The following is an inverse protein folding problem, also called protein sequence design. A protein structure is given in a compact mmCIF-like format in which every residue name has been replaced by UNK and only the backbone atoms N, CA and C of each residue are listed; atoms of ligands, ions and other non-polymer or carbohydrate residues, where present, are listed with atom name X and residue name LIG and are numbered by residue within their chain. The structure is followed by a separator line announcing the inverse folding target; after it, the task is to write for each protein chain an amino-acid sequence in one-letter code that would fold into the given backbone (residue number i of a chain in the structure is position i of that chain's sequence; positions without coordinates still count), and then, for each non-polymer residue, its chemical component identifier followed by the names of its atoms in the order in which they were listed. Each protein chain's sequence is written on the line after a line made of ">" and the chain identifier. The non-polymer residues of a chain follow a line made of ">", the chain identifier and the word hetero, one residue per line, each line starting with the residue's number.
data_IF_187382176417
#
_entry.id   IF_187382176417
#
_cell.length_a   1.000
_cell.length_b   1.000
_cell.length_c   1.000
_cell.angle_alpha   90.00
_cell.angle_beta   90.00
_cell.angle_gamma   90.00
#
_symmetry.space_group_name_H-M   'P 1'
#
loop_
_entity.id
_entity.type
_entity.pdbx_description
1 polymer ?
#
# COMPACT_ATOMS: atom_id res chain seq x y z
N UNK A 1 4.36 6.63 28.42
CA UNK A 1 3.60 5.49 28.18
C UNK A 1 2.51 5.39 28.89
N UNK A 2 2.12 4.35 27.65
CA UNK A 2 0.09 4.75 28.09
C UNK A 2 0.05 4.05 29.33
N UNK A 3 -1.13 4.23 29.42
CA UNK A 3 -2.19 2.75 30.59
C UNK A 3 -2.44 1.75 29.95
N UNK A 4 -2.44 0.39 30.76
CA UNK A 4 -2.80 -0.67 30.41
C UNK A 4 -3.65 -0.69 29.83
N UNK A 5 -5.14 -0.15 30.46
CA UNK A 5 -6.76 -0.23 30.60
C UNK A 5 -6.54 0.80 28.90
N UNK A 6 -6.07 1.83 28.81
CA UNK A 6 -6.15 2.09 27.38
C UNK A 6 -5.67 1.73 26.26
N UNK A 7 -4.38 1.50 26.34
CA UNK A 7 -4.26 -0.09 25.15
C UNK A 7 -5.12 -0.78 24.51
N UNK A 8 -5.26 -1.49 25.99
CA UNK A 8 -6.41 -2.53 25.80
C UNK A 8 -7.77 -2.12 25.04
N UNK A 9 -8.73 -1.17 25.53
CA UNK A 9 -9.36 -0.37 24.84
C UNK A 9 -9.72 0.20 23.64
N UNK A 10 -8.12 0.92 23.43
CA UNK A 10 -7.70 1.10 21.93
C UNK A 10 -7.70 -0.10 21.53
N UNK A 11 -6.87 -1.03 21.02
CA UNK A 11 -7.10 -2.18 20.71
C UNK A 11 -8.12 -3.05 20.32
N UNK A 12 -8.99 -3.20 20.94
CA UNK A 12 -10.70 -3.74 21.38
C UNK A 12 -11.61 -3.04 20.25
N UNK A 13 -11.45 -1.31 20.18
CA UNK A 13 -12.49 -0.54 19.11
C UNK A 13 -11.80 -0.60 17.94
N UNK A 14 -10.43 -0.59 17.94
CA UNK A 14 -9.95 -0.84 16.49
C UNK A 14 -10.19 -2.03 15.72
N UNK A 15 -10.10 -2.89 16.53
CA UNK A 15 -10.18 -4.64 16.14
C UNK A 15 -11.57 -4.64 15.59
N UNK A 16 -12.82 -4.25 16.39
CA UNK A 16 -14.09 -4.27 15.64
C UNK A 16 -14.31 -3.20 14.67
N UNK A 17 -13.66 -2.06 14.48
CA UNK A 17 -14.00 -1.05 13.03
C UNK A 17 -12.84 -1.52 11.95
N UNK A 18 -11.47 -1.87 12.46
CA UNK A 18 -10.75 -1.73 11.08
C UNK A 18 -10.51 -3.52 10.83
N UNK A 19 -10.81 -4.72 11.66
CA UNK A 19 -10.55 -5.94 11.46
C UNK A 19 -11.95 -6.89 11.21
N UNK A 20 -12.96 -6.68 12.08
CA UNK A 20 -13.93 -7.79 12.12
C UNK A 20 -14.05 -8.44 10.88
N UNK A 21 -14.17 -7.75 9.75
CA UNK A 21 -14.91 -8.14 8.27
C UNK A 21 -14.06 -8.76 7.29
N UNK A 22 -12.81 -8.62 7.50
CA UNK A 22 -11.60 -8.52 6.46
C UNK A 22 -10.30 -9.42 6.86
N UNK A 23 -10.08 -9.56 8.67
CA UNK A 23 -8.92 -9.90 9.39
C UNK A 23 -9.67 -10.17 10.47
N UNK A 24 -10.20 -11.81 10.56
CA UNK A 24 -10.94 -12.02 11.64
C UNK A 24 -9.83 -12.77 12.44
N UNK A 25 -8.58 -13.17 12.54
CA UNK A 25 -7.90 -13.49 13.34
C UNK A 25 -6.87 -12.69 13.98
N UNK A 26 -6.84 -11.17 13.27
CA UNK A 26 -6.46 -9.60 13.70
C UNK A 26 -7.55 -9.14 14.67
N UNK A 27 -8.70 -9.71 14.34
CA UNK A 27 -9.65 -9.35 15.37
C UNK A 27 -9.41 -9.57 16.78
N UNK A 28 -9.91 -11.22 16.60
CA UNK A 28 -9.82 -11.58 17.85
C UNK A 28 -8.13 -11.61 18.83
N UNK A 29 -7.03 -11.27 17.97
CA UNK A 29 -6.03 -10.88 19.04
C UNK A 29 -6.40 -9.36 19.44
N UNK A 30 -7.41 -8.76 19.11
CA UNK A 30 -7.31 -7.32 19.35
C UNK A 30 -8.50 -7.64 20.90
N UNK A 31 -9.32 -8.41 20.86
CA UNK A 31 -10.75 -8.65 21.64
C UNK A 31 -9.50 -9.31 22.71
N UNK A 32 -8.68 -10.13 23.30
CA UNK A 32 -8.23 -10.86 23.34
C UNK A 32 -7.06 -10.62 24.15
N UNK A 33 -6.50 -8.93 23.63
CA UNK A 33 -5.36 -8.60 24.15
C UNK A 33 -5.09 -8.50 25.72
N UNK A 34 -5.88 -7.95 26.38
CA UNK A 34 -6.23 -8.06 28.13
C UNK A 34 -5.43 -9.06 28.65
N UNK A 35 -6.10 -10.68 28.16
CA UNK A 35 -5.26 -11.90 28.82
C UNK A 35 -4.11 -11.85 28.71
N UNK A 36 -2.91 -11.23 28.20
CA UNK A 36 -1.39 -11.05 27.73
C UNK A 36 -1.10 -9.91 28.19
N UNK A 37 -0.98 -10.13 29.38
CA UNK A 37 0.08 -8.70 30.52
C UNK A 37 1.48 -8.46 29.97
N UNK A 38 1.80 -9.24 29.16
CA UNK A 38 3.11 -9.34 28.54
C UNK A 38 3.39 -8.98 27.33
N UNK A 39 2.28 -9.13 27.08
CA UNK A 39 2.06 -7.86 25.37
C UNK A 39 1.55 -6.67 25.55
N UNK A 40 0.39 -6.57 26.53
CA UNK A 40 0.41 -5.11 26.69
C UNK A 40 1.39 -4.30 26.73
N UNK A 41 2.36 -4.56 28.26
CA UNK A 41 3.36 -3.92 28.65
C UNK A 41 4.60 -3.78 27.49
N UNK A 42 4.50 -4.71 26.53
CA UNK A 42 4.78 -4.33 25.67
C UNK A 42 4.96 -3.44 24.45
N UNK A 43 3.35 -3.17 24.20
CA UNK A 43 3.02 -2.16 23.57
C UNK A 43 2.72 -1.01 24.33
N UNK A 44 2.92 -0.58 25.66
CA UNK A 44 2.21 0.67 26.17
C UNK A 44 3.50 1.38 26.69
N UNK A 45 4.99 0.71 26.52
CA UNK A 45 6.03 1.56 26.57
C UNK A 45 6.53 2.20 25.28
N UNK A 46 5.84 2.02 24.48
CA UNK A 46 6.20 2.80 22.89
C UNK A 46 5.34 4.04 23.19
N UNK A 47 6.26 4.46 21.63
CA UNK A 47 5.23 5.86 21.54
C UNK A 47 3.92 6.13 21.16
N UNK A 48 2.96 6.12 20.95
CA UNK A 48 1.37 6.24 20.31
C UNK A 48 1.72 6.12 18.82
N UNK A 49 2.58 6.69 17.98
CA UNK A 49 2.75 6.26 16.80
C UNK A 49 3.07 4.80 16.42
N UNK A 50 3.82 4.26 17.73
CA UNK A 50 4.31 2.66 17.08
C UNK A 50 3.36 1.72 17.88
N UNK A 51 2.39 2.30 18.71
CA UNK A 51 1.88 1.51 19.55
C UNK A 51 0.06 1.01 18.39
N UNK A 52 0.36 1.65 17.14
CA UNK A 52 -0.79 0.85 16.39
C UNK A 52 -1.17 -0.34 15.98
N UNK A 53 -2.32 -1.11 16.07
CA UNK A 53 -2.56 -2.51 15.43
C UNK A 53 -1.69 -2.69 14.58
N UNK A 54 -1.50 -2.67 13.26
CA UNK A 54 -1.23 -2.95 12.18
C UNK A 54 0.09 -2.91 12.26
N UNK A 55 0.84 -1.92 12.87
CA UNK A 55 2.21 -2.14 12.89
C UNK A 55 2.68 -3.13 13.23
N UNK A 56 2.05 -3.36 14.72
CA UNK A 56 2.44 -4.72 15.32
C UNK A 56 2.21 -6.35 14.45
N UNK A 57 1.36 -6.34 13.99
CA UNK A 57 0.38 -7.37 13.08
C UNK A 57 1.64 -7.54 12.17
N UNK A 58 2.55 -6.11 10.91
CA UNK A 58 2.69 -6.79 10.48
C UNK A 58 4.47 -6.81 10.62
N UNK A 59 4.67 -6.25 12.35
CA UNK A 59 5.97 -6.50 12.83
C UNK A 59 6.28 -8.56 12.77
N UNK A 60 5.13 -8.57 13.77
CA UNK A 60 4.86 -10.05 13.69
C UNK A 60 4.97 -10.72 12.62
N UNK A 61 3.81 -10.53 11.42
CA UNK A 61 4.09 -11.04 9.90
C UNK A 61 5.54 -10.94 9.70
N UNK A 62 6.31 -9.74 9.56
CA UNK A 62 7.90 -9.74 8.58
C UNK A 62 8.74 -10.84 9.78
N UNK A 63 8.36 -10.96 10.71
CA UNK A 63 9.34 -12.17 11.49
C UNK A 63 9.29 -13.18 10.63
N UNK A 64 7.97 -13.93 10.97
CA UNK A 64 7.20 -14.86 9.52
C UNK A 64 7.87 -15.38 8.51
N UNK A 65 7.68 -14.33 7.97
CA UNK A 65 8.27 -13.84 6.65
C UNK A 65 9.55 -14.25 6.42
N UNK A 66 9.97 -13.97 7.18
CA UNK A 66 11.79 -13.87 7.05
C UNK A 66 12.37 -15.08 7.67
N UNK A 67 11.33 -16.08 7.75
CA UNK A 67 12.14 -17.57 8.35
C UNK A 67 11.95 -17.98 9.57
N UNK A 68 11.17 -17.26 10.78
CA UNK A 68 10.89 -17.69 11.75
C UNK A 68 10.29 -18.87 12.03
N UNK A 69 10.67 -19.83 12.66
CA UNK A 69 9.85 -21.14 12.65
C UNK A 69 9.10 -20.99 14.16
N UNK A 70 7.74 -20.86 13.77
CA UNK A 70 6.75 -20.67 14.68
C UNK A 70 5.87 -21.45 14.30
N UNK A 71 4.99 -21.54 15.53
CA UNK A 71 3.65 -22.05 15.29
C UNK A 71 2.20 -21.37 14.32
N UNK A 72 2.60 -19.95 14.58
CA UNK A 72 1.84 -19.13 14.31
C UNK A 72 1.70 -18.69 12.51
N UNK A 73 2.59 -19.67 12.08
CA UNK A 73 2.79 -19.76 10.49
C UNK A 73 1.43 -20.15 10.08
N UNK A 74 1.29 -21.73 10.53
CA UNK A 74 0.39 -22.84 10.53
C UNK A 74 -1.22 -22.25 11.06
N UNK A 75 -0.88 -21.50 12.17
CA UNK A 75 -2.05 -20.38 12.19
C UNK A 75 -2.92 -19.63 11.01
N UNK A 76 -1.59 -19.00 10.55
CA UNK A 76 -1.70 -17.68 9.56
C UNK A 76 -1.88 -18.02 7.85
N UNK A 77 -1.82 -19.45 7.73
CA UNK A 77 -1.87 -20.20 6.40
C UNK A 77 -2.96 -21.22 6.36
N UNK A 78 -3.50 -21.13 7.43
CA UNK A 78 -5.01 -21.61 7.73
C UNK A 78 -4.40 -23.25 7.43
N UNK A 79 -3.53 -23.96 7.90
CA UNK A 79 -3.41 -25.53 8.05
C UNK A 79 -3.77 -25.63 9.23
N UNK A 80 -3.81 -25.17 10.68
CA UNK A 80 -4.31 -25.55 11.38
C UNK A 80 -5.35 -24.65 12.35
N UNK A 81 -6.66 -25.36 13.59
CA UNK A 81 -7.05 -24.18 13.88
C UNK A 81 -6.60 -24.46 15.05
N UNK A 82 -6.10 -23.89 15.30
CA UNK A 82 -5.80 -23.33 16.97
C UNK A 82 -5.48 -21.82 17.14
N UNK A 83 -6.03 -21.63 18.68
CA UNK A 83 -6.29 -20.35 19.20
C UNK A 83 -4.93 -19.25 18.57
N UNK A 84 -5.75 -18.35 17.62
CA UNK A 84 -3.93 -17.77 17.51
C UNK A 84 -3.58 -16.55 18.38
N UNK A 85 -4.45 -15.35 19.41
CA UNK A 85 -3.81 -14.88 20.63
C UNK A 85 -2.76 -15.20 21.23
N UNK A 86 -2.82 -16.63 21.88
CA UNK A 86 -1.98 -17.15 22.36
C UNK A 86 -0.13 -17.25 21.91
N UNK A 87 -0.45 -17.69 20.72
CA UNK A 87 0.41 -17.93 19.92
C UNK A 87 1.07 -16.97 19.20
N UNK A 88 0.33 -16.05 19.25
CA UNK A 88 0.62 -14.36 18.45
C UNK A 88 1.70 -13.98 19.87
N UNK A 89 0.91 -13.37 20.78
CA UNK A 89 1.56 -13.51 22.38
C UNK A 89 2.60 -13.50 22.59
N UNK A 90 3.06 -15.13 22.74
CA UNK A 90 4.52 -15.99 22.36
C UNK A 90 5.32 -15.76 21.72
N UNK A 91 5.05 -15.52 20.26
CA UNK A 91 5.90 -15.02 19.61
C UNK A 91 6.42 -13.72 20.04
N UNK A 92 5.39 -12.66 20.11
CA UNK A 92 6.19 -11.21 20.69
C UNK A 92 6.98 -11.27 21.37
N UNK A 93 6.57 -11.66 22.77
CA UNK A 93 7.16 -11.83 24.01
C UNK A 93 8.37 -12.11 23.56
N UNK A 94 8.63 -13.73 23.07
CA UNK A 94 9.61 -14.82 22.63
C UNK A 94 10.96 -13.42 22.00
N UNK A 95 10.62 -12.84 21.25
CA UNK A 95 11.24 -12.16 20.13
C UNK A 95 10.95 -10.44 20.39
N UNK A 96 10.81 -10.25 21.16
CA UNK A 96 10.78 -8.77 21.90
C UNK A 96 11.97 -7.79 21.48
N UNK A 97 13.17 -7.94 21.76
CA UNK A 97 13.92 -6.72 20.62
C UNK A 97 13.86 -6.80 18.95
N UNK A 98 13.52 -8.26 18.49
CA UNK A 98 13.29 -8.01 17.36
C UNK A 98 11.94 -7.07 17.05
N UNK A 99 11.32 -7.17 17.69
CA UNK A 99 9.42 -6.65 17.90
C UNK A 99 9.96 -4.87 18.08
N UNK A 100 10.54 -4.39 19.25
CA UNK A 100 11.02 -3.81 19.59
C UNK A 100 11.81 -2.69 18.24
N UNK A 101 12.44 -3.19 17.88
CA UNK A 101 13.19 -2.39 16.54
C UNK A 101 12.15 -1.81 15.63
N UNK A 102 11.53 -3.14 15.02
CA UNK A 102 10.49 -2.87 14.43
C UNK A 102 9.29 -2.14 14.31
N UNK A 103 9.31 -1.99 15.39
CA UNK A 103 8.21 -0.91 16.25
C UNK A 103 8.70 0.43 16.37
N UNK A 104 9.88 0.76 16.35
CA UNK A 104 10.55 2.09 16.15
C UNK A 104 11.03 2.75 15.02
N UNK A 105 11.31 1.64 14.73
CA UNK A 105 12.06 1.90 13.12
C UNK A 105 11.01 1.83 12.33
N UNK A 106 10.18 1.25 11.83
CA UNK A 106 9.19 1.03 10.19
C UNK A 106 8.04 1.81 10.70
N UNK A 107 6.88 1.95 9.61
CA UNK A 107 5.83 2.49 9.85
C UNK A 107 4.55 1.46 8.74
N UNK A 108 3.75 1.34 9.20
CA UNK A 108 2.44 0.75 8.56
C UNK A 108 2.82 1.45 6.76
N UNK A 109 3.18 0.59 5.71
CA UNK A 109 3.31 1.19 4.41
C UNK A 109 2.08 0.16 3.53
N UNK A 110 1.64 1.05 2.48
CA UNK A 110 0.17 -0.14 1.81
C UNK A 110 0.24 0.61 -0.12
N UNK A 111 1.19 0.04 -0.17
CA UNK A 111 0.64 -0.12 -2.04
C UNK A 111 -0.36 -0.86 -2.66
N UNK A 112 -1.29 -0.55 -2.19
CA UNK A 112 -2.67 -1.01 -3.18
C UNK A 112 -2.47 -1.19 -4.69
N UNK A 113 -2.02 -2.30 -5.19
CA UNK A 113 -1.83 -2.43 -6.68
C UNK A 113 -3.08 -2.78 -7.52
N UNK A 114 -4.25 -2.80 -6.87
CA UNK A 114 -5.48 -2.95 -7.08
C UNK A 114 -6.02 -1.46 -7.96
N UNK A 115 -5.58 -0.28 -7.50
CA UNK A 115 -5.75 0.91 -7.55
C UNK A 115 -5.49 1.37 -9.13
N UNK A 116 -4.59 0.54 -9.79
CA UNK A 116 -4.21 1.03 -11.05
C UNK A 116 -5.04 0.79 -12.16
N UNK A 117 -6.61 -0.43 -11.79
CA UNK A 117 -7.38 -0.30 -12.68
C UNK A 117 -8.75 1.36 -12.64
N UNK A 118 -7.89 1.89 -11.71
CA UNK A 118 -8.81 3.19 -12.06
C UNK A 118 -7.64 4.19 -12.42
N UNK A 119 -6.94 3.59 -12.26
CA UNK A 119 -5.31 4.60 -12.49
C UNK A 119 -5.83 4.62 -14.14
N UNK A 120 -5.50 3.18 -14.95
CA UNK A 120 -5.60 3.43 -16.30
C UNK A 120 -6.43 4.17 -16.66
N UNK A 121 -7.53 3.83 -16.54
CA UNK A 121 -8.68 4.49 -17.09
C UNK A 121 -8.67 5.93 -16.76
N UNK A 122 -8.07 6.79 -16.00
CA UNK A 122 -7.84 8.05 -15.36
C UNK A 122 -6.43 8.52 -16.34
N UNK A 123 -5.92 7.77 -16.61
CA UNK A 123 -4.31 8.39 -17.52
C UNK A 123 -5.11 7.87 -19.20
N UNK A 124 -5.47 7.15 -19.53
CA UNK A 124 -6.34 6.95 -20.91
C UNK A 124 -7.36 8.23 -21.13
N UNK A 125 -8.38 8.68 -20.46
CA UNK A 125 -9.09 10.07 -20.59
C UNK A 125 -7.92 11.13 -20.74
N UNK A 126 -7.02 11.41 -19.53
CA UNK A 126 -6.44 12.26 -19.44
C UNK A 126 -5.42 12.73 -21.07
N UNK A 127 -5.18 11.13 -21.64
CA UNK A 127 -4.03 11.60 -23.20
C UNK A 127 -4.97 11.70 -23.61
N UNK A 128 -6.23 11.33 -23.71
CA UNK A 128 -7.45 11.74 -24.93
C UNK A 128 -7.51 12.96 -25.24
N UNK A 129 -7.93 13.92 -23.89
CA UNK A 129 -7.77 15.05 -23.76
C UNK A 129 -7.20 16.26 -24.09
N UNK A 130 -5.52 15.46 -23.72
CA UNK A 130 -4.33 16.21 -24.21
C UNK A 130 -4.01 16.37 -25.08
N UNK A 131 -4.38 15.51 -25.69
CA UNK A 131 -3.64 14.27 -26.74
C UNK A 131 -1.92 14.78 -27.28
N UNK A 132 -1.64 14.68 -26.25
CA UNK A 132 -0.62 14.77 -25.92
C UNK A 132 0.56 13.40 -24.84
N UNK A 133 2.07 12.91 -24.91
CA UNK A 133 1.86 11.55 -24.12
C UNK A 133 1.88 12.64 -22.63
N UNK A 134 2.00 11.46 -21.91
CA UNK A 134 2.01 11.83 -20.26
C UNK A 134 3.41 12.33 -19.90
N UNK A 135 3.65 13.01 -18.77
CA UNK A 135 4.37 13.20 -17.74
C UNK A 135 3.60 12.79 -16.31
N UNK A 136 3.79 11.57 -16.09
CA UNK A 136 3.34 11.11 -14.77
C UNK A 136 3.50 11.43 -13.19
N UNK A 137 3.02 12.27 -12.37
CA UNK A 137 3.50 12.24 -10.76
C UNK A 137 2.63 11.96 -9.76
N UNK A 138 2.74 10.77 -9.14
CA UNK A 138 2.10 9.90 -8.16
C UNK A 138 2.83 10.26 -6.98
N UNK A 139 1.87 11.50 -6.13
CA UNK A 139 2.00 11.48 -4.89
C UNK A 139 1.87 10.87 -3.76
N UNK A 140 2.65 10.30 -2.95
CA UNK A 140 2.78 8.76 -1.86
C UNK A 140 2.24 7.80 -2.78
N UNK A 141 3.57 7.33 -3.50
CA UNK A 141 3.61 6.59 -4.24
C UNK A 141 3.91 5.00 -3.02
N UNK A 142 4.17 5.55 -2.06
CA UNK A 142 5.03 4.06 -1.34
C UNK A 142 6.39 3.46 -1.88
N UNK A 143 5.86 2.15 -2.36
CA UNK A 143 6.95 1.09 -3.68
C UNK A 143 7.15 1.96 -4.50
N UNK A 144 6.23 2.58 -5.07
CA UNK A 144 6.23 2.82 -6.77
C UNK A 144 5.31 1.96 -7.72
N UNK A 145 5.04 1.00 -7.28
CA UNK A 145 4.32 -0.37 -7.71
C UNK A 145 3.22 0.44 -8.94
N UNK A 146 2.07 1.06 -8.39
CA UNK A 146 1.34 1.56 -9.37
C UNK A 146 1.82 2.55 -10.67
N UNK A 147 3.28 3.22 -10.57
CA UNK A 147 4.05 3.77 -11.55
C UNK A 147 4.04 2.81 -12.73
N UNK A 148 3.76 1.13 -12.91
CA UNK A 148 3.89 0.07 -13.44
C UNK A 148 2.76 0.30 -14.33
N UNK A 149 1.68 0.75 -14.12
CA UNK A 149 -0.03 0.39 -14.87
C UNK A 149 0.14 0.04 -16.10
N UNK A 150 0.70 0.64 -17.08
CA UNK A 150 1.23 0.03 -18.29
C UNK A 150 1.46 -0.67 -18.35
N UNK A 151 2.53 -1.72 -17.55
CA UNK A 151 2.95 -3.16 -17.40
C UNK A 151 1.90 -4.02 -17.46
N UNK A 152 0.96 -3.83 -16.67
CA UNK A 152 -0.07 -4.39 -16.70
C UNK A 152 -1.36 -4.62 -17.40
N UNK A 153 -2.15 -6.07 -17.56
CA UNK A 153 -2.94 -5.80 -18.34
C UNK A 153 -4.14 -6.05 -17.27
N UNK A 154 -5.29 -5.28 -17.27
CA UNK A 154 -6.31 -5.28 -16.53
C UNK A 154 -7.44 -5.54 -17.63
N UNK A 155 -8.71 -6.51 -16.64
CA UNK A 155 -9.94 -7.04 -17.20
C UNK A 155 -11.33 -6.34 -16.70
N UNK A 156 -11.89 -5.69 -17.32
CA UNK A 156 -12.85 -4.58 -16.60
C UNK A 156 -14.16 -5.62 -17.17
N UNK A 157 -14.69 -6.16 -15.96
CA UNK A 157 -16.21 -6.88 -16.32
C UNK A 157 -17.40 -6.15 -15.85
N UNK A 158 -18.08 -5.87 -16.75
CA UNK A 158 -19.57 -5.02 -16.80
C UNK A 158 -20.43 -6.13 -16.98
N UNK A 159 -21.44 -6.64 -16.20
CA UNK A 159 -22.28 -7.35 -16.24
C UNK A 159 -22.02 -9.21 -16.79
N UNK A 160 -22.30 -9.40 -17.98
CA UNK A 160 -21.69 -10.55 -18.72
C UNK A 160 -20.27 -10.13 -19.82
N UNK A 161 -20.04 -8.90 -19.86
CA UNK A 161 -19.11 -8.82 -20.68
C UNK A 161 -17.69 -8.21 -20.26
N UNK A 162 -16.45 -8.59 -20.78
CA UNK A 162 -15.30 -8.11 -19.78
C UNK A 162 -14.76 -7.34 -21.15
N UNK A 163 -14.45 -6.14 -21.31
CA UNK A 163 -13.35 -5.32 -21.66
C UNK A 163 -11.99 -5.28 -21.08
N UNK A 164 -10.74 -5.60 -21.68
CA UNK A 164 -9.48 -5.09 -21.54
C UNK A 164 -8.72 -4.06 -22.13
N UNK A 165 -7.83 -3.77 -20.93
CA UNK A 165 -6.76 -2.69 -21.65
C UNK A 165 -5.35 -3.16 -21.01
N UNK A 166 -4.22 -3.14 -21.83
CA UNK A 166 -2.68 -3.29 -21.73
C UNK A 166 -2.46 -4.73 -22.68
N UNK A 167 -1.03 -5.11 -22.19
CA UNK A 167 -0.22 -5.83 -23.01
C UNK A 167 -0.96 -7.05 -22.73
N UNK A 168 -1.40 -8.19 -23.86
CA UNK A 168 -2.04 -9.64 -24.23
C UNK A 168 -1.40 -10.76 -23.02
N UNK A 169 0.31 -10.47 -23.25
CA UNK A 169 1.11 -11.10 -22.21
C UNK A 169 2.03 -10.89 -21.07
N UNK A 170 0.82 -9.56 -20.39
CA UNK A 170 1.49 -9.26 -19.44
C UNK A 170 1.51 -10.28 -17.94
N UNK A 171 2.58 -9.79 -17.27
CA UNK A 171 2.52 -10.93 -16.01
C UNK A 171 1.56 -11.06 -15.03
N UNK A 172 1.15 -9.67 -14.40
CA UNK A 172 0.07 -9.12 -13.98
C UNK A 172 -1.44 -8.95 -14.82
N UNK A 173 -2.09 -10.08 -14.46
CA UNK A 173 -3.84 -9.23 -14.52
C UNK A 173 -4.47 -9.12 -14.06
N UNK A 174 -5.22 -7.77 -13.48
CA UNK A 174 -5.93 -6.94 -12.60
C UNK A 174 -7.44 -7.29 -13.17
N UNK A 175 -8.40 -7.89 -12.37
CA UNK A 175 -9.74 -8.40 -12.55
C UNK A 175 -10.36 -6.83 -11.77
N UNK A 176 -10.99 -6.28 -12.05
CA UNK A 176 -12.01 -5.27 -11.73
C UNK A 176 -13.32 -5.39 -12.00
N UNK A 177 -14.29 -5.64 -11.46
CA UNK A 177 -15.88 -5.54 -11.83
C UNK A 177 -16.21 -3.92 -11.27
N UNK A 178 -16.72 -3.43 -12.51
CA UNK A 178 -17.75 -2.36 -12.70
C UNK A 178 -19.22 -2.65 -12.19
N UNK A 179 -18.94 -2.03 -11.13
CA UNK A 179 -20.38 -2.36 -10.41
C UNK A 179 -21.68 -0.88 -10.78
N UNK A 180 -20.85 -0.30 -11.56
CA UNK A 180 -22.01 0.97 -12.06
C UNK A 180 -21.24 1.75 -13.19
N UNK A 181 -21.98 2.16 -14.52
CA UNK A 181 -21.71 2.73 -15.66
C UNK A 181 -21.08 1.98 -16.73
N UNK A 182 -20.14 2.60 -18.28
CA UNK A 182 -19.40 2.27 -18.82
C UNK A 182 -18.51 3.06 -19.31
N UNK A 183 -17.39 2.89 -18.09
CA UNK A 183 -15.77 3.23 -18.68
C UNK A 183 -15.59 3.13 -19.99
N UNK A 184 -14.84 4.24 -20.67
CA UNK A 184 -14.04 3.74 -22.20
C UNK A 184 -12.86 3.31 -21.89
N UNK A 185 -12.81 1.89 -21.84
CA UNK A 185 -12.06 0.66 -21.57
C UNK A 185 -10.88 0.79 -23.22
N UNK A 186 -10.01 1.83 -23.55
CA UNK A 186 -9.53 1.40 -24.72
C UNK A 186 -8.35 -0.03 -24.70
N UNK A 187 -8.05 -0.67 -25.61
CA UNK A 187 -7.16 -1.51 -26.11
C UNK A 187 -5.63 -1.59 -25.36
N UNK A 188 -5.47 -0.21 -26.05
CA UNK A 188 -3.97 -0.04 -25.34
C UNK A 188 -4.00 1.27 -24.07
N UNK A 189 -2.82 0.82 -23.33
CA UNK A 189 -2.63 1.65 -22.10
C UNK A 189 -2.07 3.39 -23.46
N UNK A 190 -2.33 4.30 -22.85
CA UNK A 190 -1.78 5.66 -23.06
C UNK A 190 -0.14 5.87 -22.90
N UNK A 191 0.14 6.59 -24.15
CA UNK A 191 1.43 7.17 -24.10
C UNK A 191 2.43 7.63 -22.74
N UNK A 192 2.97 7.41 -22.14
CA UNK A 192 3.25 7.77 -21.09
C UNK A 192 5.04 7.67 -20.70
N UNK A 193 5.05 8.75 -21.60
CA UNK A 193 6.74 9.21 -21.92
C UNK A 193 7.68 9.68 -20.68
N UNK A 194 7.06 10.02 -19.45
CA UNK A 194 7.74 9.61 -18.42
C UNK A 194 6.81 9.90 -17.11
N UNK A 195 7.83 8.95 -15.96
CA UNK A 195 6.79 9.22 -14.72
C UNK A 195 7.86 9.17 -13.45
N UNK A 196 6.95 9.23 -12.47
CA UNK A 196 7.96 9.42 -10.97
C UNK A 196 7.16 9.68 -9.75
N UNK A 197 7.33 8.62 -8.95
CA UNK A 197 6.49 8.54 -7.94
C UNK A 197 6.83 9.51 -6.43
N UNK A 198 6.61 10.48 -5.96
CA UNK A 198 7.01 10.84 -4.49
C UNK A 198 6.72 10.21 -3.40
N UNK A 199 7.48 9.97 -2.03
CA UNK A 199 6.82 9.99 -0.90
C UNK A 199 7.62 10.15 0.12
N UNK A 200 7.53 10.25 1.49
CA UNK A 200 8.34 10.60 2.47
C UNK A 200 9.45 9.75 2.55
N UNK A 201 8.88 8.62 3.15
CA UNK A 201 10.01 7.32 3.30
C UNK A 201 9.57 6.31 1.99
N UNK A 202 10.15 6.50 0.95
CA UNK A 202 9.83 5.37 -0.63
C UNK A 202 10.52 3.97 0.12
N UNK A 203 9.54 2.98 -0.64
CA UNK A 203 9.91 1.60 -0.57
C UNK A 203 10.88 1.05 -1.47
N UNK A 204 12.04 0.70 -1.37
CA UNK A 204 12.87 0.35 -2.71
C UNK A 204 12.05 -1.35 -2.48
N UNK A 205 11.18 -1.33 -3.36
CA UNK A 205 10.40 -2.77 -3.99
C UNK A 205 11.85 -3.77 -4.27
N UNK A 206 12.80 -3.47 -4.46
CA UNK A 206 13.99 -3.95 -5.36
C UNK A 206 14.59 -4.86 -4.74
N UNK A 207 14.93 -4.11 -3.06
CA UNK A 207 15.18 -4.66 -1.63
C UNK A 207 14.26 -5.98 -1.29
N UNK A 208 15.19 -7.00 -1.24
CA UNK A 208 14.06 -8.03 -0.91
C UNK A 208 14.04 -7.83 0.86
N UNK A 209 14.26 -7.71 1.71
CA UNK A 209 13.88 -7.06 3.01
C UNK A 209 12.86 -5.83 3.14
N UNK A 210 13.04 -4.95 2.16
CA UNK A 210 11.98 -3.89 2.20
C UNK A 210 10.69 -4.04 1.23
N UNK A 211 10.99 -5.12 0.38
CA UNK A 211 9.77 -5.65 -0.18
C UNK A 211 9.01 -6.98 0.71
N UNK A 212 9.82 -7.46 1.29
CA UNK A 212 9.03 -8.29 2.59
C UNK A 212 8.37 -7.14 3.70
N UNK A 213 8.86 -6.14 4.14
CA UNK A 213 8.30 -5.42 5.03
C UNK A 213 6.75 -4.89 4.28
N UNK A 214 6.89 -4.36 3.18
CA UNK A 214 5.71 -4.00 2.46
C UNK A 214 4.53 -5.19 2.40
N UNK A 215 5.08 -6.60 2.10
CA UNK A 215 4.35 -7.67 1.93
C UNK A 215 3.67 -8.26 3.37
N UNK A 216 4.57 -7.76 5.08
CA UNK A 216 4.12 -8.13 5.79
C UNK A 216 2.92 -6.48 6.25
N UNK A 217 2.82 -5.73 5.95
CA UNK A 217 1.74 -5.02 5.87
C UNK A 217 0.74 -5.71 5.48
N UNK A 218 0.33 -6.19 4.32
CA UNK A 218 -0.73 -7.16 4.73
C UNK A 218 -0.94 -8.17 5.13
N UNK A 219 -2.54 -8.28 5.07
CA UNK A 219 -3.25 -9.19 6.12
C UNK A 219 -2.93 -11.11 6.21
N UNK A 220 -2.56 -11.66 6.79
CA UNK A 220 -2.55 -12.92 6.26
C UNK A 220 -3.95 -13.79 5.66
N UNK A 221 -4.92 -13.28 6.07
CA UNK A 221 -6.24 -13.28 5.39
C UNK A 221 -6.32 -13.19 3.98
N UNK A 222 -5.45 -12.46 3.52
CA UNK A 222 -5.33 -12.06 2.11
C UNK A 222 -4.88 -12.09 0.96
N UNK A 223 -4.74 -13.75 0.49
CA UNK A 223 -3.73 -14.26 -0.51
C UNK A 223 -3.74 -13.81 -1.49
N UNK A 224 -5.13 -13.20 -2.31
CA UNK A 224 -5.30 -12.91 -3.50
C UNK A 224 -4.49 -11.25 -3.14
N UNK A 225 -4.57 -10.50 -2.64
CA UNK A 225 -3.65 -9.24 -2.42
C UNK A 225 -2.31 -9.68 -2.35
N UNK A 226 -1.76 -10.71 -1.66
CA UNK A 226 -0.45 -11.18 -1.29
C UNK A 226 -0.20 -11.04 -2.66
N UNK A 227 -0.84 -12.26 -3.40
CA UNK A 227 -0.65 -12.52 -4.54
C UNK A 227 -0.08 -11.31 -5.77
N UNK A 228 -1.07 -11.04 -5.64
CA UNK A 228 -1.24 -9.50 -6.42
C UNK A 228 0.61 -8.66 -5.98
N UNK A 229 0.28 -8.52 -4.97
CA UNK A 229 1.53 -7.60 -4.74
C UNK A 229 2.99 -8.47 -4.87
N UNK A 230 3.22 -9.86 -4.72
CA UNK A 230 4.12 -10.46 -5.20
C UNK A 230 4.62 -10.12 -6.88
N UNK A 231 3.74 -10.52 -7.67
CA UNK A 231 3.66 -10.31 -8.72
C UNK A 231 3.96 -9.18 -9.23
N UNK A 232 3.42 -7.85 -8.92
CA UNK A 232 3.94 -6.40 -9.14
C UNK A 232 4.81 -6.05 -8.93
N UNK A 233 5.77 -6.41 -7.34
CA UNK A 233 7.37 -6.83 -7.24
C UNK A 233 8.47 -7.19 -8.54
N UNK A 234 7.76 -8.39 -8.94
CA UNK A 234 8.40 -8.90 -9.75
C UNK A 234 8.63 -8.02 -11.10
N UNK A 235 7.37 -7.51 -11.49
CA UNK A 235 7.30 -6.05 -12.85
C UNK A 235 8.72 -5.09 -12.23
N UNK A 236 8.08 -4.52 -10.89
CA UNK A 236 9.11 -3.42 -10.35
C UNK A 236 10.53 -4.08 -10.50
N UNK A 237 10.80 -5.48 -10.46
CA UNK A 237 12.19 -5.80 -10.09
C UNK A 237 12.82 -5.68 -11.80
N UNK A 238 11.99 -6.01 -12.45
CA UNK A 238 12.49 -5.71 -14.14
C UNK A 238 12.27 -3.73 -14.64
N UNK A 239 11.55 -3.32 -14.27
CA UNK A 239 11.30 -2.20 -14.37
C UNK A 239 11.29 -1.49 -13.37
N UNK A 240 12.24 -0.82 -12.67
CA UNK A 240 12.09 -0.20 -11.50
C UNK A 240 11.67 1.21 -11.41
N UNK A 241 10.33 1.32 -10.53
CA UNK A 241 9.90 2.52 -10.38
C UNK A 241 10.84 3.89 -9.92
N UNK A 242 10.68 4.70 -10.54
CA UNK A 242 12.02 5.83 -10.37
C UNK A 242 10.95 6.67 -9.47
N UNK A 243 11.70 7.03 -8.21
CA UNK A 243 11.54 7.27 -6.63
C UNK A 243 12.01 8.93 -6.08
N UNK A 244 11.35 9.81 -5.91
CA UNK A 244 11.32 10.76 -5.34
C UNK A 244 11.51 10.59 -3.75
N UNK A 245 12.20 10.79 -2.65
CA UNK A 245 12.19 10.27 -1.27
C UNK A 245 11.85 12.16 -0.58
N UNK A 246 10.68 12.83 -0.90
CA UNK A 246 10.79 14.22 -0.49
C UNK A 246 9.10 14.41 0.31
N UNK A 247 9.31 15.31 1.24
CA UNK A 247 7.28 15.87 1.52
C UNK A 247 7.16 16.19 -0.25
N UNK A 248 5.48 16.08 0.18
CA UNK A 248 4.81 16.04 -1.21
C UNK A 248 4.91 17.57 -2.13
N UNK A 249 5.02 18.58 -1.16
CA UNK A 249 5.18 19.91 -1.94
C UNK A 249 6.42 19.95 -2.93
N UNK A 250 7.64 19.66 -1.60
CA UNK A 250 8.88 19.48 -2.11
C UNK A 250 9.30 18.94 -3.51
N UNK A 251 8.32 17.34 -3.12
CA UNK A 251 8.90 16.64 -4.43
C UNK A 251 8.03 16.98 -5.50
N UNK A 252 6.75 17.54 -5.18
CA UNK A 252 5.86 17.96 -6.71
C UNK A 252 7.03 19.23 -7.54
N UNK A 253 7.37 20.16 -6.85
CA UNK A 253 8.09 21.07 -7.46
C UNK A 253 9.39 20.47 -7.59
N UNK A 254 9.90 19.56 -7.19
CA UNK A 254 11.35 18.96 -8.17
C UNK A 254 11.10 18.10 -9.53
N UNK A 255 9.52 17.45 -9.04
CA UNK A 255 9.12 16.56 -10.01
C UNK A 255 8.77 17.74 -11.42
N UNK A 256 7.87 18.43 -11.22
CA UNK A 256 7.40 19.41 -11.97
C UNK A 256 8.60 19.76 -13.03
N UNK A 257 9.38 20.12 -12.48
CA UNK A 257 10.70 20.92 -13.00
C UNK A 257 11.36 19.75 -14.04
N UNK A 258 11.59 18.44 -13.95
CA UNK A 258 11.87 17.43 -14.23
C UNK A 258 11.39 16.70 -15.74
N UNK A 259 9.65 16.90 -15.39
CA UNK A 259 9.02 16.35 -16.60
C UNK A 259 9.37 17.11 -17.98
N UNK A 260 8.81 16.50 -18.84
CA UNK A 260 9.57 17.21 -20.01
C UNK A 260 8.35 17.63 -20.71
N UNK A 261 9.48 18.88 -21.57
CA UNK A 261 8.38 19.60 -22.36
C UNK A 261 7.85 19.13 -23.48
N UNK A 262 6.57 19.53 -23.86
CA UNK A 262 5.80 18.91 -25.00
C UNK A 262 5.02 17.57 -24.39
N UNK A 263 4.61 17.48 -23.00
CA UNK A 263 4.00 16.21 -22.24
C UNK A 263 3.11 16.90 -21.75
N UNK A 264 1.73 16.17 -21.28
CA UNK A 264 0.35 16.37 -20.47
C UNK A 264 1.02 16.07 -19.04
N UNK A 265 1.16 17.22 -18.09
CA UNK A 265 1.35 17.13 -16.59
C UNK A 265 -0.04 16.34 -16.05
N UNK A 266 0.12 15.23 -15.61
CA UNK A 266 -0.77 14.18 -14.81
C UNK A 266 -0.30 14.07 -13.64
N UNK A 267 -0.78 14.72 -12.44
CA UNK A 267 -0.89 14.58 -10.89
C UNK A 267 -1.64 13.40 -10.40
N UNK A 268 -1.49 12.51 -9.83
CA UNK A 268 -2.15 11.12 -9.07
C UNK A 268 -2.00 11.71 -7.46
N UNK A 269 -2.87 11.18 -6.72
CA UNK A 269 -3.01 10.55 -5.59
C UNK A 269 -3.85 9.53 -5.43
N UNK A 270 -3.45 7.85 -4.77
CA UNK A 270 -4.45 7.24 -4.81
C UNK A 270 -4.95 7.20 -3.17
N UNK A 271 -4.43 7.64 -2.44
CA UNK A 271 -4.73 7.96 -0.29
C UNK A 271 -4.30 8.69 0.16
N UNK A 272 -2.90 9.40 -0.33
CA UNK A 272 -1.99 9.99 0.52
C UNK A 272 -2.97 11.65 1.25
N UNK A 273 -3.38 11.81 0.02
CA UNK A 273 -3.98 13.35 0.36
C UNK A 273 -4.75 13.62 1.36
N UNK A 274 -5.43 12.44 1.86
CA UNK A 274 -6.24 12.59 3.44
C UNK A 274 -5.21 12.63 4.64
N UNK A 275 -4.11 12.49 4.01
CA UNK A 275 -2.94 12.50 5.23
C UNK A 275 -2.42 13.95 5.41
N UNK A 276 -2.49 14.53 4.49
CA UNK A 276 -1.42 15.53 4.23
C UNK A 276 -1.62 17.05 5.07
N UNK A 277 -1.26 17.45 5.56
CA UNK A 277 -1.60 18.88 6.62
C UNK A 277 -2.15 20.06 5.07
N UNK A 278 -3.34 20.72 5.93
CA UNK A 278 -4.10 21.42 5.24
C UNK A 278 -2.84 22.28 4.46
N UNK A 279 -1.72 23.22 5.12
CA UNK A 279 -0.77 24.01 4.27
C UNK A 279 -0.56 23.04 2.87
N UNK A 280 -0.21 21.62 3.20
CA UNK A 280 1.07 21.26 2.36
C UNK A 280 -0.11 20.65 1.30
N UNK A 281 -1.64 20.48 1.55
CA UNK A 281 -2.84 20.55 0.06
C UNK A 281 -2.66 21.76 -0.78
N UNK A 282 -2.40 22.72 0.09
CA UNK A 282 -2.92 24.30 -0.56
C UNK A 282 -1.78 24.64 -1.81
N UNK A 283 -0.25 23.99 -0.97
CA UNK A 283 0.98 24.29 -1.59
C UNK A 283 0.92 23.40 -3.13
N UNK A 284 0.22 22.39 -3.23
CA UNK A 284 -0.13 21.22 -4.27
C UNK A 284 -0.75 21.80 -5.11
N UNK A 285 -1.86 22.38 -4.53
CA UNK A 285 -2.94 22.57 -5.80
C UNK A 285 -2.81 23.96 -6.58
N UNK A 286 -1.68 25.00 -5.65
CA UNK A 286 -1.05 26.06 -6.24
C UNK A 286 -0.63 26.11 -7.00
N UNK A 287 0.48 24.90 -6.95
CA UNK A 287 1.64 24.38 -8.12
C UNK A 287 1.01 24.13 -8.95
N UNK A 288 -0.38 23.48 -8.93
CA UNK A 288 -1.10 22.69 -10.39
C UNK A 288 -1.98 24.17 -10.94
N UNK A 289 -2.37 24.62 -10.21
CA UNK A 289 -2.74 25.75 -10.68
C UNK A 289 -2.21 27.18 -11.65
N UNK A 290 -1.22 27.31 -10.76
CA UNK A 290 0.00 27.84 -11.56
C UNK A 290 0.67 27.04 -13.32
N UNK A 291 0.38 25.84 -12.90
CA UNK A 291 0.91 24.90 -14.33
C UNK A 291 0.35 25.29 -15.82
N UNK A 292 1.43 25.85 -16.63
CA UNK A 292 0.23 26.06 -17.76
C UNK A 292 0.40 24.34 -19.26
N UNK A 293 1.02 23.43 -18.15
CA UNK A 293 0.38 22.09 -18.75
C UNK A 293 -0.78 21.42 -18.15
N UNK A 294 -1.55 21.56 -19.22
CA UNK A 294 -2.85 20.86 -19.04
C UNK A 294 -3.65 19.75 -19.27
N UNK A 295 -4.14 19.07 -19.07
CA UNK A 295 -5.30 17.64 -19.50
C UNK A 295 -6.39 18.34 -20.10
#
# INVERSE_FOLDING_TARGET
>A
MSDHAEVVDFYRSYGTESFAGAAPLYAQVCSELGDHPGLVALIAKHDPEAQQPNLLFAAVHYLLLSGLNHPLRQIYDGTVDEPVTPAFADLVVTNRAAIDELLRTRRTQTNEVGRAAILALMLSDASKRAKQPLAWIDLGASGGLNLNTDQFRIDYTMGEQVESTGPADAQLTLQCEVRSGSPDVAADHPPISWRVGIDRAPIDVTNTAEARWLQACLWPSQPERQARLAAAIEVADRIPPRLIAAEAADGLAKAMAQAPAGTALVVTTSWVWFYLPEPTRQAVLAMMAASDRRV
#
